data_IF_564626196092
#
_entry.id   IF_564626196092
#
_cell.length_a   1.000
_cell.length_b   1.000
_cell.length_c   1.000
_cell.angle_alpha   90.00
_cell.angle_beta   90.00
_cell.angle_gamma   90.00
#
_symmetry.space_group_name_H-M   'P 1'
#
loop_
_entity.id
_entity.type
_entity.pdbx_description
1 polymer ?
#
# COMPACT_ATOMS: atom_id res chain seq x y z
N UNK A 1 55.28 -21.82 12.62
CA UNK A 1 54.39 -23.31 13.10
C UNK A 1 53.28 -23.50 12.49
N UNK A 2 53.14 -25.07 11.84
CA UNK A 2 52.47 -25.18 11.15
C UNK A 2 51.48 -26.62 11.93
N UNK A 3 50.09 -26.51 11.10
CA UNK A 3 48.96 -27.24 11.53
C UNK A 3 49.10 -28.56 10.74
N UNK A 4 49.04 -29.54 10.75
CA UNK A 4 48.78 -30.52 9.79
C UNK A 4 47.45 -31.03 9.47
N UNK A 5 46.56 -30.04 10.07
CA UNK A 5 45.18 -30.62 9.87
C UNK A 5 44.22 -29.26 9.19
N UNK A 6 45.29 -28.19 8.69
CA UNK A 6 44.85 -27.13 8.49
C UNK A 6 45.68 -27.11 7.05
N UNK A 7 46.82 -27.75 6.71
CA UNK A 7 47.63 -27.87 5.37
C UNK A 7 48.53 -29.24 5.26
N UNK A 8 47.27 -30.07 4.78
CA UNK A 8 47.75 -31.55 4.73
C UNK A 8 48.65 -31.53 3.11
N UNK A 9 49.00 -31.40 2.42
CA UNK A 9 49.20 -30.77 1.47
C UNK A 9 50.33 -30.49 1.49
N UNK A 10 50.91 -29.70 2.62
CA UNK A 10 52.28 -29.17 3.12
C UNK A 10 52.54 -28.06 2.18
N UNK A 11 51.77 -27.54 1.14
CA UNK A 11 52.16 -26.21 0.39
C UNK A 11 52.12 -24.93 1.16
N UNK A 12 51.97 -24.63 2.05
CA UNK A 12 52.38 -24.18 3.09
C UNK A 12 51.00 -23.04 3.11
N UNK A 13 49.97 -23.35 2.21
CA UNK A 13 48.23 -22.67 3.06
C UNK A 13 47.56 -23.56 3.34
N UNK A 14 46.67 -23.08 4.13
CA UNK A 14 45.35 -23.76 4.45
C UNK A 14 44.61 -24.76 3.87
N UNK A 15 43.70 -25.31 3.54
CA UNK A 15 43.29 -26.28 2.80
C UNK A 15 42.00 -25.76 2.70
N UNK A 16 41.06 -26.09 1.54
CA UNK A 16 39.53 -25.43 1.63
C UNK A 16 38.71 -26.25 2.70
N UNK A 17 38.75 -27.16 3.20
CA UNK A 17 38.14 -27.71 4.55
C UNK A 17 39.28 -27.31 6.14
N UNK A 18 40.16 -26.38 6.02
CA UNK A 18 40.85 -26.14 7.02
C UNK A 18 39.84 -25.28 8.03
N UNK A 19 39.30 -25.62 9.42
CA UNK A 19 38.64 -25.02 9.91
C UNK A 19 39.40 -23.64 10.83
N UNK A 20 38.41 -22.61 11.35
CA UNK A 20 38.66 -21.68 12.07
C UNK A 20 39.84 -22.27 13.28
N UNK A 21 39.67 -23.25 14.20
CA UNK A 21 40.22 -23.84 14.70
C UNK A 21 41.86 -24.94 14.27
N UNK A 22 41.69 -24.97 13.06
CA UNK A 22 43.13 -25.63 13.06
C UNK A 22 43.83 -24.42 12.48
N UNK A 23 43.14 -23.51 11.42
CA UNK A 23 44.47 -22.37 11.40
C UNK A 23 44.85 -21.36 12.59
N UNK A 24 44.21 -21.26 13.91
CA UNK A 24 44.72 -20.50 14.88
C UNK A 24 45.25 -21.29 16.10
N UNK A 25 45.55 -22.86 15.93
CA UNK A 25 45.42 -23.77 16.96
C UNK A 25 46.98 -23.06 17.43
N UNK A 26 47.65 -22.42 16.52
CA UNK A 26 49.17 -22.10 17.05
C UNK A 26 49.35 -20.25 17.69
N UNK A 27 48.11 -19.99 17.82
CA UNK A 27 47.88 -18.59 18.37
C UNK A 27 48.09 -17.85 17.76
N UNK A 28 48.36 -16.05 17.85
CA UNK A 28 48.61 -15.46 17.04
C UNK A 28 50.14 -15.24 17.05
N UNK A 29 50.67 -14.81 15.66
CA UNK A 29 52.00 -14.93 15.22
C UNK A 29 52.51 -13.04 15.88
N UNK A 30 53.28 -13.47 17.46
CA UNK A 30 53.36 -11.87 17.48
C UNK A 30 54.92 -10.97 16.93
N UNK A 31 55.44 -11.56 16.24
CA UNK A 31 56.62 -11.01 15.29
C UNK A 31 56.00 -10.47 14.07
N UNK A 32 54.99 -11.21 13.74
CA UNK A 32 54.41 -10.33 12.13
C UNK A 32 53.74 -9.08 12.45
N UNK A 33 54.31 -8.70 11.40
CA UNK A 33 53.60 -6.74 11.28
C UNK A 33 53.70 -6.34 9.92
N UNK A 34 52.42 -6.02 9.09
CA UNK A 34 52.03 -5.46 7.90
C UNK A 34 50.83 -4.56 7.77
N UNK A 35 50.72 -4.27 6.79
CA UNK A 35 49.70 -2.96 6.37
C UNK A 35 48.79 -3.96 5.46
N UNK A 36 47.58 -4.53 5.65
CA UNK A 36 46.65 -4.54 4.74
C UNK A 36 45.63 -3.98 4.13
N UNK A 37 45.92 -3.18 2.40
CA UNK A 37 45.03 -2.90 2.47
C UNK A 37 44.01 -3.26 1.53
N UNK A 38 43.03 -2.74 1.75
CA UNK A 38 41.42 -3.59 1.05
C UNK A 38 41.29 -2.65 -0.30
N UNK A 39 42.14 -3.25 -1.66
CA UNK A 39 41.43 -3.25 -2.31
C UNK A 39 40.98 -4.03 -3.25
N UNK A 40 39.34 -3.62 -3.46
CA UNK A 40 38.23 -4.25 -3.69
C UNK A 40 38.88 -5.18 -4.97
N UNK A 41 38.97 -6.41 -5.15
CA UNK A 41 39.24 -7.32 -6.22
C UNK A 41 37.60 -6.93 -7.18
N UNK A 42 37.57 -6.77 -8.08
CA UNK A 42 36.22 -6.69 -9.38
C UNK A 42 36.71 -7.98 -10.28
N UNK A 43 36.87 -9.10 -9.39
CA UNK A 43 36.35 -11.02 -9.50
C UNK A 43 35.15 -10.69 -10.22
N UNK A 44 34.75 -11.49 -11.42
CA UNK A 44 33.36 -11.74 -12.12
C UNK A 44 33.31 -12.59 -10.66
N UNK A 45 32.18 -12.42 -9.82
CA UNK A 45 31.88 -13.35 -8.99
C UNK A 45 31.64 -12.33 -7.80
N UNK A 46 32.21 -11.24 -7.69
CA UNK A 46 31.41 -10.38 -6.60
C UNK A 46 30.28 -10.26 -7.17
N UNK A 47 28.83 -10.92 -6.49
CA UNK A 47 27.84 -11.33 -6.79
C UNK A 47 26.93 -9.72 -7.07
N UNK A 48 26.85 -9.25 -8.41
CA UNK A 48 26.12 -8.37 -8.88
C UNK A 48 24.73 -9.23 -8.90
N UNK A 49 23.51 -8.40 -8.33
CA UNK A 49 22.28 -9.27 -8.09
C UNK A 49 21.57 -9.50 -9.19
N UNK A 50 21.38 -10.41 -10.43
CA UNK A 50 20.05 -10.00 -11.62
C UNK A 50 20.31 -9.82 -12.27
N UNK A 51 19.71 -9.77 -13.64
CA UNK A 51 20.18 -9.79 -15.11
C UNK A 51 20.43 -8.64 -16.05
N UNK A 52 20.64 -7.77 -15.10
CA UNK A 52 20.83 -6.48 -16.19
C UNK A 52 22.01 -5.73 -15.53
N UNK A 53 23.03 -5.06 -16.68
CA UNK A 53 24.18 -4.64 -16.85
C UNK A 53 24.34 -2.98 -15.86
N UNK A 54 23.53 -3.14 -14.43
CA UNK A 54 23.35 -2.00 -13.87
C UNK A 54 23.53 -2.22 -12.56
N UNK A 55 24.38 -2.84 -11.99
CA UNK A 55 25.04 -2.97 -10.50
C UNK A 55 25.62 -2.69 -10.68
N UNK A 56 26.49 -1.28 -9.75
CA UNK A 56 27.84 -1.13 -9.50
C UNK A 56 28.55 -2.04 -8.66
N UNK A 57 29.98 -1.97 -8.55
CA UNK A 57 30.53 -2.62 -8.12
C UNK A 57 30.78 -1.75 -6.60
N UNK A 58 30.46 -2.20 -5.30
CA UNK A 58 30.57 -1.75 -4.31
C UNK A 58 32.15 -1.86 -3.70
N UNK A 59 32.67 -0.65 -3.89
CA UNK A 59 34.26 -0.08 -3.46
C UNK A 59 34.28 -0.53 -1.84
N UNK A 60 35.21 -1.42 -1.21
CA UNK A 60 35.57 -1.81 -0.28
C UNK A 60 36.84 -0.21 -0.08
N UNK A 61 36.68 0.13 0.79
CA UNK A 61 37.96 1.13 0.84
C UNK A 61 38.47 1.45 2.60
N UNK A 62 39.94 1.55 2.78
CA UNK A 62 40.08 1.46 4.31
C UNK A 62 41.78 0.38 4.35
N UNK A 63 42.17 0.48 5.46
CA UNK A 63 43.32 -0.17 5.49
C UNK A 63 43.52 -0.75 7.40
N UNK A 64 44.20 -1.52 7.38
CA UNK A 64 44.43 -2.39 8.38
C UNK A 64 45.97 -2.18 9.03
N UNK A 65 46.24 -1.84 9.89
CA UNK A 65 47.68 -1.91 10.16
C UNK A 65 47.57 -3.24 11.04
N UNK A 66 48.42 -4.03 10.82
CA UNK A 66 48.65 -5.88 11.58
C UNK A 66 49.90 -5.65 12.54
N UNK A 67 49.86 -5.04 13.90
CA UNK A 67 51.04 -5.26 14.41
C UNK A 67 50.90 -6.18 15.41
N UNK A 68 51.90 -7.44 15.76
CA UNK A 68 52.03 -8.37 16.97
C UNK A 68 51.11 -9.88 16.44
N UNK A 69 51.40 -9.65 14.77
CA UNK A 69 49.88 -11.37 14.33
C UNK A 69 48.61 -10.81 14.40
N UNK A 70 48.01 -9.74 14.65
CA UNK A 70 46.72 -9.71 14.75
C UNK A 70 46.48 -7.73 14.40
N UNK A 71 45.00 -7.70 14.04
CA UNK A 71 44.68 -6.12 13.75
C UNK A 71 43.48 -5.97 14.18
N UNK A 72 42.40 -5.21 14.82
CA UNK A 72 41.12 -4.38 14.39
C UNK A 72 41.16 -3.31 14.18
N UNK A 73 40.39 -3.19 13.46
CA UNK A 73 40.12 -1.72 12.79
C UNK A 73 38.27 -1.30 12.42
N UNK A 74 38.01 0.06 12.31
CA UNK A 74 37.25 0.43 12.32
C UNK A 74 36.58 1.45 11.02
N UNK A 75 37.64 1.76 10.32
CA UNK A 75 37.99 2.61 9.45
C UNK A 75 37.91 1.73 7.94
N UNK A 76 37.25 0.57 8.19
CA UNK A 76 36.96 -0.02 6.49
C UNK A 76 35.41 0.09 6.46
N UNK A 77 35.30 0.47 5.21
CA UNK A 77 33.48 0.62 4.97
C UNK A 77 33.35 -0.22 3.47
N UNK A 78 32.07 -0.37 3.60
CA UNK A 78 31.68 -1.50 2.00
C UNK A 78 30.37 -0.89 1.96
N UNK A 79 30.01 0.50 0.89
CA UNK A 79 28.81 1.38 1.12
C UNK A 79 27.35 1.00 0.21
N UNK A 80 27.59 -0.41 0.13
CA UNK A 80 26.58 -0.90 -1.25
C UNK A 80 25.77 -2.46 -0.30
N UNK A 81 25.38 -2.62 -0.68
CA UNK A 81 24.40 -4.18 -0.42
C UNK A 81 25.38 -5.20 -1.27
N UNK A 82 25.22 -6.93 -0.96
CA UNK A 82 26.28 -7.46 -1.44
C UNK A 82 27.28 -8.36 -0.58
N UNK A 83 28.29 -9.02 -0.97
CA UNK A 83 29.15 -9.44 -0.64
C UNK A 83 30.30 -9.74 -1.03
N UNK A 84 31.74 -9.28 -0.69
CA UNK A 84 32.58 -9.12 -1.66
C UNK A 84 34.10 -9.93 -1.19
N UNK A 85 34.72 -10.08 -1.49
CA UNK A 85 35.70 -10.90 -1.50
C UNK A 85 37.11 -10.21 -1.11
N UNK A 86 37.67 -10.56 -0.04
CA UNK A 86 38.76 -9.86 0.20
C UNK A 86 39.80 -10.77 -0.04
N UNK A 87 41.08 -9.80 -0.37
CA UNK A 87 42.47 -9.99 -1.02
C UNK A 87 43.70 -9.55 -0.04
N UNK A 88 44.07 -10.16 0.54
CA UNK A 88 45.81 -9.50 0.90
C UNK A 88 47.07 -9.63 0.18
N UNK A 89 47.32 -8.67 -0.46
CA UNK A 89 48.44 -8.42 -0.57
C UNK A 89 49.87 -7.78 0.33
N UNK A 90 50.26 -9.02 0.95
CA UNK A 90 51.39 -8.47 2.31
C UNK A 90 52.36 -7.65 1.38
N UNK A 91 52.55 -6.58 2.03
CA UNK A 91 53.84 -5.49 1.54
C UNK A 91 54.85 -5.95 1.30
N UNK A 92 55.40 -7.17 2.39
CA UNK A 92 56.44 -7.99 2.39
C UNK A 92 56.47 -9.50 2.70
N UNK A 93 57.26 -10.19 1.73
CA UNK A 93 57.38 -11.63 2.12
C UNK A 93 57.99 -12.18 3.64
N UNK A 94 56.96 -12.54 4.61
CA UNK A 94 56.84 -13.24 5.27
C UNK A 94 58.15 -14.28 5.45
N UNK A 95 59.56 -13.80 6.09
CA UNK A 95 60.70 -14.64 6.10
C UNK A 95 61.40 -15.20 4.88
N UNK A 96 60.85 -14.38 3.21
CA UNK A 96 61.78 -14.73 2.22
C UNK A 96 60.86 -16.32 1.76
N UNK A 97 59.68 -16.45 2.23
CA UNK A 97 58.79 -17.61 2.40
C UNK A 97 58.63 -18.03 0.46
N UNK A 98 58.60 -17.19 -0.19
CA UNK A 98 58.46 -17.20 -1.56
C UNK A 98 56.75 -17.49 -1.78
N UNK A 99 55.78 -17.77 -0.45
CA UNK A 99 54.27 -18.16 -0.42
C UNK A 99 53.95 -16.93 -1.28
N UNK A 100 52.94 -16.44 -2.11
CA UNK A 100 52.06 -15.66 -2.45
C UNK A 100 50.74 -15.74 -1.49
N UNK A 101 50.54 -14.59 -1.45
CA UNK A 101 49.17 -14.57 -0.64
C UNK A 101 47.89 -14.39 -1.04
N UNK A 102 48.13 -13.63 -2.53
CA UNK A 102 47.28 -13.29 -2.84
C UNK A 102 46.13 -13.82 -3.47
N UNK A 103 44.95 -13.43 -3.60
CA UNK A 103 43.75 -14.16 -3.45
C UNK A 103 43.08 -14.90 -2.79
N UNK A 104 44.04 -15.40 -1.63
CA UNK A 104 43.92 -16.81 -0.48
C UNK A 104 43.48 -16.28 0.87
N UNK A 105 43.09 -15.22 1.10
CA UNK A 105 42.63 -15.22 2.41
C UNK A 105 41.01 -16.44 2.76
N UNK A 106 42.18 -16.98 4.07
CA UNK A 106 40.80 -17.33 4.64
C UNK A 106 39.43 -16.89 5.67
N UNK A 107 38.32 -16.56 4.49
CA UNK A 107 37.22 -15.47 5.69
C UNK A 107 37.01 -16.41 6.70
N UNK A 108 36.41 -16.12 8.10
CA UNK A 108 36.05 -17.04 8.94
C UNK A 108 34.74 -15.60 9.63
N UNK A 109 34.00 -15.50 8.73
CA UNK A 109 32.97 -14.53 8.98
C UNK A 109 32.04 -14.43 10.17
N UNK A 110 32.00 -15.70 11.02
CA UNK A 110 31.44 -15.94 12.38
C UNK A 110 32.37 -17.06 13.01
N UNK A 111 33.09 -17.10 14.43
CA UNK A 111 33.38 -17.50 15.69
C UNK A 111 32.41 -19.04 15.57
N UNK A 112 31.14 -19.48 14.88
CA UNK A 112 30.22 -20.16 15.03
C UNK A 112 30.28 -21.21 13.74
N UNK A 113 31.09 -20.26 12.78
CA UNK A 113 31.06 -21.05 11.36
C UNK A 113 32.58 -21.52 11.67
N UNK A 114 33.12 -23.26 11.34
CA UNK A 114 33.98 -23.63 11.58
C UNK A 114 34.63 -24.08 9.79
N UNK A 115 33.71 -23.41 8.98
CA UNK A 115 33.97 -23.69 7.73
C UNK A 115 34.79 -22.05 7.07
N UNK A 116 35.99 -22.48 5.88
CA UNK A 116 36.46 -20.87 5.35
C UNK A 116 35.09 -20.42 4.58
N UNK A 117 34.93 -19.23 3.93
CA UNK A 117 34.59 -18.91 3.25
C UNK A 117 36.03 -17.95 2.40
N UNK A 118 35.49 -17.67 1.13
CA UNK A 118 35.75 -16.88 -0.16
C UNK A 118 35.22 -15.20 0.07
N UNK A 119 33.82 -15.06 0.99
CA UNK A 119 33.06 -13.95 0.81
C UNK A 119 33.05 -13.06 2.07
N UNK A 120 33.15 -11.81 1.98
CA UNK A 120 33.02 -11.19 3.67
C UNK A 120 30.96 -10.54 3.24
N UNK A 121 30.27 -11.16 4.33
CA UNK A 121 29.20 -10.28 4.82
C UNK A 121 28.07 -11.18 3.93
N UNK A 122 27.07 -10.57 4.54
CA UNK A 122 25.41 -10.04 3.20
C UNK A 122 25.04 -8.81 3.81
N UNK A 123 25.83 -8.01 3.17
CA UNK A 123 25.59 -6.47 3.54
C UNK A 123 24.59 -6.30 3.02
N UNK A 124 23.00 -5.27 4.16
CA UNK A 124 21.62 -5.12 3.78
C UNK A 124 21.86 -3.74 3.81
N UNK A 125 20.64 -2.54 2.93
CA UNK A 125 20.78 -1.09 3.48
C UNK A 125 20.86 -1.15 5.11
N UNK A 126 20.77 0.51 5.12
CA UNK A 126 20.52 0.63 6.30
C UNK A 126 19.82 0.57 6.41
N UNK A 127 18.55 1.69 5.78
CA UNK A 127 17.15 1.60 6.31
C UNK A 127 16.19 2.14 4.82
N UNK A 128 15.13 2.05 4.79
CA UNK A 128 15.16 3.45 3.59
C UNK A 128 14.23 4.46 3.84
N UNK A 129 13.97 5.19 3.04
CA UNK A 129 13.44 6.30 2.72
C UNK A 129 12.33 6.85 2.02
N UNK A 130 11.42 7.50 2.10
CA UNK A 130 10.22 7.12 1.20
C UNK A 130 10.60 8.70 0.55
N UNK A 131 9.96 8.86 -0.39
CA UNK A 131 10.26 9.95 -1.42
C UNK A 131 8.62 10.39 -1.51
N UNK A 132 8.26 11.20 -2.25
CA UNK A 132 7.04 12.19 -2.51
C UNK A 132 5.84 10.63 -2.87
N UNK A 133 4.98 11.12 -2.12
CA UNK A 133 3.77 9.91 -2.18
C UNK A 133 2.62 10.78 -3.00
N UNK A 134 2.21 10.58 -3.64
CA UNK A 134 0.94 10.44 -4.45
C UNK A 134 -0.79 9.99 -4.13
N UNK A 135 -1.80 10.37 -4.11
CA UNK A 135 -2.78 9.84 -3.84
C UNK A 135 -3.91 10.29 -4.84
N UNK A 136 -4.47 9.60 -5.39
CA UNK A 136 -5.57 9.48 -6.39
C UNK A 136 -7.31 9.31 -5.45
N UNK A 137 -7.89 10.37 -5.26
CA UNK A 137 -9.21 9.99 -4.66
C UNK A 137 -10.05 9.30 -5.30
N UNK A 138 -11.30 8.73 -5.75
CA UNK A 138 -12.23 7.88 -6.49
C UNK A 138 -11.57 7.68 -7.88
N UNK A 139 -10.31 6.95 -7.74
CA UNK A 139 -9.58 6.64 -8.59
C UNK A 139 -10.34 5.49 -9.90
N UNK A 140 -11.16 4.92 -9.24
CA UNK A 140 -11.98 3.93 -10.42
C UNK A 140 -12.82 5.01 -11.22
N UNK A 141 -12.41 6.19 -10.97
CA UNK A 141 -13.65 7.69 -11.99
C UNK A 141 -12.28 7.83 -12.99
N UNK A 142 -12.99 8.05 -14.17
CA UNK A 142 -11.95 8.38 -15.53
C UNK A 142 -10.83 7.49 -16.38
N UNK A 143 -11.13 6.61 -16.02
CA UNK A 143 -9.96 5.21 -16.29
C UNK A 143 -8.94 5.25 -15.26
N UNK A 144 -9.11 5.51 -14.11
CA UNK A 144 -7.56 5.60 -12.64
C UNK A 144 -7.28 6.95 -12.84
N UNK A 145 -7.69 8.03 -13.26
CA UNK A 145 -7.32 9.43 -13.17
C UNK A 145 -8.04 9.96 -12.13
N UNK A 146 -8.96 9.43 -11.78
CA UNK A 146 -9.77 10.05 -11.01
C UNK A 146 -10.85 11.67 -11.49
N UNK A 147 -11.24 12.16 -10.73
CA UNK A 147 -12.12 13.02 -11.15
C UNK A 147 -11.17 14.38 -11.67
N UNK A 148 -12.19 15.15 -12.76
CA UNK A 148 -11.66 16.29 -13.22
C UNK A 148 -12.65 17.32 -13.19
N UNK A 149 -12.91 18.24 -12.30
CA UNK A 149 -10.80 18.68 -11.50
C UNK A 149 -10.88 17.39 -10.44
N UNK A 150 -9.64 17.09 -9.58
CA UNK A 150 -9.65 16.06 -8.68
C UNK A 150 -10.43 16.52 -7.56
N UNK A 151 -10.64 14.97 -7.26
CA UNK A 151 -12.23 15.54 -5.36
C UNK A 151 -10.58 14.99 -4.38
N UNK A 152 -11.22 16.18 -3.86
CA UNK A 152 -10.53 15.56 -2.47
C UNK A 152 -11.15 15.03 -1.39
N UNK A 153 -11.70 14.11 -1.65
CA UNK A 153 -12.59 13.00 -0.77
C UNK A 153 -12.85 11.88 -2.16
N UNK A 154 -13.13 10.35 -1.29
CA UNK A 154 -13.51 9.47 -1.30
C UNK A 154 -14.98 8.93 -0.69
N UNK A 155 -15.96 8.00 -1.22
CA UNK A 155 -16.53 8.00 -0.57
C UNK A 155 -16.01 6.31 -0.26
N UNK A 156 -16.90 5.74 0.97
CA UNK A 156 -16.44 4.62 1.61
C UNK A 156 -16.72 3.71 0.72
N UNK A 157 -15.93 2.24 0.59
CA UNK A 157 -16.01 2.00 -0.99
C UNK A 157 -15.79 1.95 -2.34
N UNK A 158 -14.99 3.25 -2.61
CA UNK A 158 -14.68 3.52 -3.39
C UNK A 158 -13.03 3.61 -3.67
N UNK A 159 -11.93 3.36 -4.63
CA UNK A 159 -10.90 3.10 -4.42
C UNK A 159 -9.89 5.15 -4.10
N UNK A 160 -9.14 4.23 -3.13
CA UNK A 160 -8.02 5.78 -3.28
C UNK A 160 -6.97 4.99 -3.90
N UNK A 161 -6.46 5.25 -4.79
CA UNK A 161 -4.87 4.84 -5.29
C UNK A 161 -3.74 5.79 -4.57
N UNK A 162 -2.64 4.88 -3.41
CA UNK A 162 -1.45 5.89 -2.78
C UNK A 162 -0.61 4.94 -4.04
N UNK A 163 0.20 5.95 -4.15
CA UNK A 163 1.82 5.58 -4.56
C UNK A 163 2.86 6.38 -4.05
N UNK A 164 3.55 5.72 -4.24
CA UNK A 164 5.41 5.91 -3.09
C UNK A 164 6.49 5.46 -3.97
N UNK A 165 7.32 6.14 -3.81
CA UNK A 165 9.04 5.56 -4.10
C UNK A 165 9.40 5.25 -2.63
N UNK A 166 10.52 4.01 -2.22
CA UNK A 166 11.44 3.82 -2.09
C UNK A 166 12.47 3.95 -2.20
N UNK A 167 13.65 4.49 -1.29
CA UNK A 167 14.59 4.19 -1.57
C UNK A 167 15.78 3.58 -0.50
N UNK A 168 16.69 2.39 -0.43
CA UNK A 168 17.14 1.97 -0.05
C UNK A 168 18.96 2.62 0.31
N UNK A 169 18.82 3.13 1.61
CA UNK A 169 19.97 4.02 2.16
C UNK A 169 21.24 2.97 2.92
N UNK A 170 22.24 3.47 3.09
CA UNK A 170 23.62 2.89 3.34
C UNK A 170 23.43 3.64 4.29
N UNK A 171 24.63 3.66 5.91
CA UNK A 171 24.15 4.33 6.72
C UNK A 171 25.33 5.69 6.72
N UNK A 172 25.51 5.92 5.44
CA UNK A 172 26.33 7.22 5.16
C UNK A 172 25.19 8.12 4.43
N UNK A 173 24.08 7.48 3.93
CA UNK A 173 22.68 8.02 3.63
C UNK A 173 22.78 8.37 2.31
N UNK A 174 24.05 7.31 1.53
CA UNK A 174 24.07 7.21 -0.11
C UNK A 174 22.77 6.43 -0.07
N UNK A 175 22.35 5.94 -1.67
CA UNK A 175 21.72 4.90 -2.48
C UNK A 175 22.82 3.82 -2.13
N UNK A 176 21.78 2.21 -1.99
CA UNK A 176 22.44 0.75 -1.94
C UNK A 176 21.46 0.33 -2.99
N UNK A 177 22.84 0.97 -4.89
CA UNK A 177 22.56 0.25 -5.96
C UNK A 177 21.99 -0.79 -6.09
N UNK A 178 22.64 -1.56 -5.31
CA UNK A 178 22.50 -3.33 -5.83
C UNK A 178 21.48 -4.05 -4.67
N UNK A 179 20.80 -3.25 -3.98
CA UNK A 179 19.53 -3.97 -3.79
C UNK A 179 18.10 -4.19 -4.49
N UNK A 180 18.82 -4.85 -5.37
CA UNK A 180 17.85 -5.43 -6.37
C UNK A 180 17.63 -7.13 -6.22
N UNK A 181 17.06 -7.27 -7.41
CA UNK A 181 16.90 -8.77 -7.38
C UNK A 181 17.06 -10.03 -6.34
N UNK A 182 17.89 -10.88 -6.14
CA UNK A 182 17.77 -11.93 -4.68
C UNK A 182 17.72 -11.21 -3.71
N UNK A 183 18.52 -9.96 -3.50
CA UNK A 183 18.58 -8.94 -2.36
C UNK A 183 18.15 -8.15 -1.98
N UNK A 184 16.83 -7.57 -2.87
CA UNK A 184 15.61 -6.96 -3.07
C UNK A 184 14.83 -8.42 -1.53
N UNK A 185 14.61 -7.60 -0.52
CA UNK A 185 13.53 -8.73 0.29
C UNK A 185 12.49 -8.07 0.92
N UNK A 186 11.83 -6.96 0.35
CA UNK A 186 10.87 -6.13 0.01
C UNK A 186 9.81 -6.42 -0.92
N UNK A 187 8.74 -7.06 -1.36
CA UNK A 187 8.50 -7.52 -2.49
C UNK A 187 7.27 -6.80 -2.70
N UNK A 188 6.61 -6.10 -1.76
CA UNK A 188 5.60 -5.27 -1.75
C UNK A 188 4.37 -5.97 -1.74
N UNK A 189 4.26 -7.57 -1.59
CA UNK A 189 2.87 -8.19 -1.34
C UNK A 189 2.08 -8.36 -0.34
N UNK A 190 2.81 -8.09 0.72
CA UNK A 190 1.86 -7.89 2.50
C UNK A 190 1.36 -6.26 2.30
N UNK A 191 0.53 -5.60 2.60
CA UNK A 191 0.40 -4.42 2.59
C UNK A 191 0.18 -4.10 4.42
N UNK A 192 -0.23 -4.70 5.27
CA UNK A 192 -1.41 -4.25 6.57
C UNK A 192 -0.37 -4.72 7.60
N UNK A 193 0.74 -5.63 7.46
CA UNK A 193 0.82 -6.25 8.65
C UNK A 193 2.15 -5.77 8.94
N UNK A 194 1.74 -4.33 10.63
CA UNK A 194 2.95 -4.04 10.90
C UNK A 194 3.53 -5.20 11.66
N UNK A 195 5.43 -4.34 11.52
CA UNK A 195 6.23 -5.27 12.27
C UNK A 195 6.43 -6.72 11.69
N UNK A 196 6.03 -7.10 10.56
CA UNK A 196 5.96 -8.80 9.85
C UNK A 196 7.08 -8.62 9.04
N UNK A 197 8.08 -9.33 8.98
CA UNK A 197 9.06 -9.58 7.41
C UNK A 197 8.32 -9.34 6.03
N UNK A 198 8.39 -8.91 5.76
CA UNK A 198 7.78 -8.42 3.74
C UNK A 198 7.15 -8.25 4.08
N UNK A 199 6.89 -6.72 4.46
CA UNK A 199 5.14 -6.19 4.77
C UNK A 199 5.28 -4.57 4.73
N UNK A 200 4.89 -3.96 4.11
CA UNK A 200 4.92 -2.29 4.44
C UNK A 200 3.72 -2.17 5.32
N UNK A 201 3.49 -2.50 5.76
CA UNK A 201 2.94 -2.05 7.43
C UNK A 201 1.58 -0.46 7.32
N UNK A 202 1.47 -0.77 5.98
CA UNK A 202 0.30 0.65 5.83
C UNK A 202 -0.98 0.55 7.07
N UNK A 203 -1.44 1.55 7.78
CA UNK A 203 -2.52 1.84 8.47
C UNK A 203 -2.59 2.89 8.27
N UNK A 204 -4.50 3.26 8.51
CA UNK A 204 -4.85 4.38 8.99
C UNK A 204 -5.61 4.67 10.07
N UNK A 205 -6.43 6.16 10.72
CA UNK A 205 -6.59 6.46 11.75
C UNK A 205 -7.22 7.66 10.95
N UNK A 206 -8.24 8.04 11.73
CA UNK A 206 -9.14 9.26 11.52
C UNK A 206 -9.06 10.33 12.91
N UNK A 207 -8.31 11.37 12.56
CA UNK A 207 -8.30 12.41 13.58
C UNK A 207 -9.45 13.64 13.54
N UNK A 208 -9.87 13.60 15.00
CA UNK A 208 -11.29 14.46 14.97
C UNK A 208 -12.21 14.42 14.50
N UNK A 209 -12.38 12.93 14.40
CA UNK A 209 -14.01 12.57 13.56
C UNK A 209 -15.25 13.08 14.30
N UNK A 210 -16.24 13.95 13.71
CA UNK A 210 -17.06 14.47 14.51
C UNK A 210 -18.05 13.18 15.20
N UNK A 211 -18.90 13.58 16.39
CA UNK A 211 -19.54 12.72 17.10
C UNK A 211 -20.48 13.13 18.09
N UNK A 212 -21.59 12.70 18.60
CA UNK A 212 -22.32 13.70 18.91
C UNK A 212 -22.10 14.64 20.47
N UNK A 213 -22.00 15.50 20.53
CA UNK A 213 -21.75 16.20 21.21
C UNK A 213 -19.73 16.59 21.26
N UNK A 214 -19.32 16.42 20.25
CA UNK A 214 -17.69 16.53 20.38
C UNK A 214 -17.06 15.70 19.48
N UNK A 215 -15.86 15.10 19.71
CA UNK A 215 -14.93 14.77 18.65
C UNK A 215 -13.93 13.50 19.18
N UNK A 216 -13.16 12.71 18.59
CA UNK A 216 -12.74 11.30 18.82
C UNK A 216 -11.46 11.11 17.68
N UNK A 217 -10.37 10.60 17.95
CA UNK A 217 -9.68 9.63 16.85
C UNK A 217 -10.33 8.60 16.73
N UNK A 218 -10.14 8.34 15.54
CA UNK A 218 -11.07 6.77 15.07
C UNK A 218 -9.77 6.13 14.20
N UNK A 219 -9.91 4.54 15.19
CA UNK A 219 -9.37 3.64 14.49
C UNK A 219 -10.20 2.63 13.75
N UNK A 220 -9.30 1.83 13.13
CA UNK A 220 -9.71 0.70 11.92
C UNK A 220 -9.00 -0.58 12.03
N UNK A 221 -9.72 -1.63 12.33
CA UNK A 221 -9.60 -2.78 12.72
C UNK A 221 -9.15 -3.51 11.18
N UNK A 222 -8.41 -4.51 11.27
CA UNK A 222 -8.29 -5.37 10.33
C UNK A 222 -8.40 -6.55 10.25
N UNK A 223 -9.38 -7.18 11.12
CA UNK A 223 -10.01 -8.50 11.51
C UNK A 223 -11.36 -8.59 10.64
N UNK A 224 -11.78 -9.78 10.77
CA UNK A 224 -13.01 -10.36 10.34
C UNK A 224 -13.97 -11.00 11.45
N UNK A 225 -15.01 -10.55 12.45
CA UNK A 225 -15.74 -9.15 11.91
C UNK A 225 -14.71 -7.97 12.11
N UNK A 226 -14.64 -6.41 11.91
CA UNK A 226 -14.04 -5.41 12.25
C UNK A 226 -14.66 -4.34 12.93
N UNK A 227 -14.14 -3.58 13.33
CA UNK A 227 -14.83 -2.37 14.13
C UNK A 227 -14.05 -1.05 13.44
N UNK A 228 -15.14 -0.01 13.58
CA UNK A 228 -14.84 1.32 14.02
C UNK A 228 -14.64 1.62 15.21
N UNK A 229 -13.30 1.99 15.84
CA UNK A 229 -13.29 2.28 17.06
C UNK A 229 -12.75 3.66 17.48
N UNK A 230 -13.55 3.91 18.77
CA UNK A 230 -13.16 5.67 19.10
C UNK A 230 -12.42 5.40 20.21
N UNK A 231 -11.33 6.41 19.77
CA UNK A 231 -10.07 7.00 20.61
C UNK A 231 -10.05 8.01 21.27
N UNK A 232 -9.26 8.26 22.71
CA UNK A 232 -8.92 9.76 22.47
C UNK A 232 -10.10 10.57 22.51
N UNK A 233 -11.18 10.53 22.97
CA UNK A 233 -12.38 11.32 23.25
C UNK A 233 -12.32 12.53 23.58
N UNK A 234 -12.55 13.45 23.37
CA UNK A 234 -13.26 15.04 24.51
C UNK A 234 -14.55 14.83 25.19
N UNK A 235 -15.50 13.37 24.53
CA UNK A 235 -16.52 13.42 25.23
C UNK A 235 -16.85 12.13 25.10
N UNK A 236 -18.02 11.67 25.92
CA UNK A 236 -18.05 10.31 26.37
C UNK A 236 -18.12 9.20 24.97
N UNK A 237 -17.14 8.09 24.78
CA UNK A 237 -16.51 7.59 23.74
C UNK A 237 -17.85 6.56 23.24
N UNK A 238 -18.29 6.85 22.08
CA UNK A 238 -19.32 6.32 21.30
C UNK A 238 -19.08 4.59 21.44
N UNK A 239 -20.06 4.10 21.27
CA UNK A 239 -19.88 2.43 21.10
C UNK A 239 -19.22 1.90 19.64
N UNK A 240 -18.61 0.88 19.62
CA UNK A 240 -18.09 0.71 18.27
C UNK A 240 -18.58 0.37 17.32
N UNK A 241 -18.48 0.78 15.71
CA UNK A 241 -19.29 0.15 14.51
C UNK A 241 -18.84 -1.01 13.82
N UNK A 242 -19.73 -1.84 14.46
CA UNK A 242 -19.31 -3.50 13.58
C UNK A 242 -19.48 -3.16 12.20
N UNK A 243 -18.16 -3.70 11.12
CA UNK A 243 -18.67 -4.84 10.16
C UNK A 243 -18.30 -6.06 9.50
N UNK A 244 -19.26 -6.78 9.72
CA UNK A 244 -19.56 -7.82 10.14
C UNK A 244 -18.57 -8.35 8.84
N UNK A 245 -18.68 -7.99 7.28
CA UNK A 245 -18.13 -8.69 6.11
C UNK A 245 -16.66 -8.02 5.89
N UNK A 246 -15.80 -8.40 6.56
CA UNK A 246 -14.10 -8.29 6.37
C UNK A 246 -13.77 -7.09 7.51
N UNK A 247 -12.26 -6.41 6.75
CA UNK A 247 -11.62 -5.91 7.04
C UNK A 247 -11.78 -4.33 7.04
N UNK A 248 -11.74 -2.81 7.99
CA UNK A 248 -12.25 -1.97 7.59
C UNK A 248 -11.54 -1.41 6.37
N UNK A 249 -9.99 -1.31 6.64
CA UNK A 249 -9.47 -1.37 5.46
C UNK A 249 -8.54 -2.41 4.58
N UNK A 250 -8.80 -2.09 3.39
CA UNK A 250 -8.07 -2.99 2.36
C UNK A 250 -7.83 -2.56 1.00
N UNK A 251 -6.78 -3.52 0.37
CA UNK A 251 -6.79 -3.69 -0.97
C UNK A 251 -7.60 -3.76 -2.14
N UNK A 252 -8.09 -3.47 -3.06
CA UNK A 252 -8.60 -4.23 -3.95
C UNK A 252 -8.06 -4.42 -5.25
N UNK A 253 -7.05 -4.21 -5.48
CA UNK A 253 -6.20 -5.09 -6.57
C UNK A 253 -4.81 -5.83 -5.36
N UNK A 254 -4.37 -6.70 -5.97
CA UNK A 254 -3.23 -7.28 -5.89
C UNK A 254 -2.13 -6.22 -6.20
N UNK A 255 -1.30 -6.34 -4.96
CA UNK A 255 -0.11 -4.88 -5.43
C UNK A 255 0.82 -5.55 -6.22
N UNK A 256 1.31 -4.35 -7.04
CA UNK A 256 2.39 -4.28 -8.40
C UNK A 256 3.91 -4.97 -7.71
N UNK A 257 4.03 -6.09 -7.68
CA UNK A 257 5.23 -6.54 -7.22
C UNK A 257 6.41 -5.41 -7.70
N UNK A 258 7.03 -4.67 -6.34
CA UNK A 258 8.13 -3.52 -7.04
C UNK A 258 9.29 -4.41 -7.25
N UNK A 259 9.93 -3.85 -8.38
CA UNK A 259 10.99 -4.31 -9.21
C UNK A 259 12.14 -3.45 -8.55
N UNK A 260 12.83 -3.83 -7.94
CA UNK A 260 13.52 -2.62 -7.37
C UNK A 260 15.08 -2.51 -8.01
N UNK A 261 15.46 -1.64 -8.65
CA UNK A 261 16.05 -1.49 -9.69
C UNK A 261 17.28 -0.09 -9.02
N UNK A 262 18.24 -0.43 -9.43
CA UNK A 262 19.41 0.81 -8.47
C UNK A 262 18.88 1.21 -7.11
N UNK A 263 18.34 0.64 -6.14
CA UNK A 263 18.19 0.32 -4.86
C UNK A 263 16.92 1.50 -4.65
N UNK A 264 16.35 1.53 -6.04
CA UNK A 264 14.67 2.19 -5.84
C UNK A 264 13.51 1.16 -6.27
N UNK A 265 12.37 1.29 -5.33
CA UNK A 265 11.43 0.45 -6.17
C UNK A 265 9.92 1.52 -5.57
N UNK A 266 8.96 1.44 -6.81
CA UNK A 266 8.01 2.21 -6.39
C UNK A 266 7.03 1.71 -6.09
N UNK A 267 5.71 1.89 -5.01
CA UNK A 267 4.66 1.07 -4.62
C UNK A 267 3.30 1.40 -5.04
N UNK A 268 2.65 0.85 -5.43
CA UNK A 268 0.81 1.69 -5.56
C UNK A 268 0.01 0.57 -5.56
N UNK A 269 -0.85 1.00 -4.90
CA UNK A 269 -2.27 0.28 -4.72
C UNK A 269 -3.62 1.04 -4.27
N UNK A 270 -4.36 0.55 -5.30
CA UNK A 270 -5.79 0.54 -4.52
C UNK A 270 -6.12 0.58 -3.07
N UNK A 271 -6.35 1.32 -2.30
CA UNK A 271 -6.67 1.09 -0.90
C UNK A 271 -7.89 1.83 -0.79
N UNK A 272 -9.14 1.18 -0.18
CA UNK A 272 -10.42 0.85 0.00
C UNK A 272 -10.68 1.68 1.58
N UNK A 273 -11.09 2.50 2.31
CA UNK A 273 -12.05 2.17 3.51
C UNK A 273 -12.82 1.08 2.73
N UNK A 274 -13.82 0.25 3.78
CA UNK A 274 -14.87 -0.27 3.62
C UNK A 274 -15.87 0.48 4.30
N UNK A 275 -17.33 -0.26 3.92
CA UNK A 275 -18.12 0.81 4.80
C UNK A 275 -18.71 -0.13 5.75
N UNK A 276 -18.77 0.43 7.25
CA UNK A 276 -19.06 0.09 8.00
C UNK A 276 -20.98 -0.84 8.07
N UNK A 277 -21.63 -1.22 8.87
CA UNK A 277 -23.04 -2.03 8.96
C UNK A 277 -23.95 -0.90 9.03
N UNK A 278 -23.08 0.46 9.52
CA UNK A 278 -24.14 1.60 10.22
C UNK A 278 -23.01 3.25 9.29
N UNK A 279 -23.79 3.78 9.32
CA UNK A 279 -23.65 5.11 8.76
C UNK A 279 -22.39 5.82 10.33
N UNK A 280 -21.16 5.54 9.13
CA UNK A 280 -20.08 6.51 10.05
C UNK A 280 -19.73 7.74 9.54
N UNK A 281 -18.23 8.43 9.94
CA UNK A 281 -17.74 9.52 9.67
C UNK A 281 -18.55 10.79 9.39
N UNK A 282 -18.24 11.63 9.01
CA UNK A 282 -17.33 11.76 7.69
C UNK A 282 -15.94 11.76 8.73
N UNK A 283 -14.90 10.95 7.65
CA UNK A 283 -13.38 11.20 8.10
C UNK A 283 -12.78 11.74 7.40
N UNK A 284 -12.89 13.84 7.84
CA UNK A 284 -12.28 14.63 7.55
C UNK A 284 -10.82 14.59 7.22
N UNK A 285 -9.93 13.96 7.99
CA UNK A 285 -8.26 13.98 8.37
C UNK A 285 -8.20 12.63 8.37
N UNK A 286 -8.37 12.00 7.81
CA UNK A 286 -8.03 10.70 7.58
C UNK A 286 -6.93 10.25 7.35
N UNK A 287 -5.68 9.94 8.00
CA UNK A 287 -4.18 10.12 8.08
C UNK A 287 -3.95 8.45 7.65
N UNK A 288 -3.10 8.43 6.67
CA UNK A 288 -2.61 7.27 5.94
C UNK A 288 -0.79 7.32 6.37
N UNK A 289 -0.68 5.90 6.89
CA UNK A 289 1.06 5.51 7.37
C UNK A 289 1.43 4.51 6.97
N UNK A 290 2.43 4.28 7.27
CA UNK A 290 3.44 2.97 6.68
C UNK A 290 4.31 3.01 7.59
N UNK A 291 4.92 1.11 7.99
CA UNK A 291 5.89 0.91 8.22
C UNK A 291 6.87 -0.54 7.67
N UNK A 292 7.68 -0.27 6.45
CA UNK A 292 8.08 -1.63 6.09
C UNK A 292 9.16 -1.85 6.34
N UNK A 293 8.92 -3.27 6.46
CA UNK A 293 10.01 -4.44 6.94
C UNK A 293 10.08 -4.99 5.92
N UNK A 294 11.36 -5.01 5.46
CA UNK A 294 12.07 -6.44 4.58
C UNK A 294 12.13 -8.06 5.15
N UNK A 295 12.53 -8.54 4.51
CA UNK A 295 13.03 -9.90 4.44
C UNK A 295 14.24 -10.11 5.68
N UNK A 296 15.17 -9.23 5.75
CA UNK A 296 16.18 -8.97 6.60
C UNK A 296 16.21 -8.10 7.87
N UNK A 297 14.92 -7.64 7.78
CA UNK A 297 14.57 -6.72 8.81
C UNK A 297 15.46 -5.50 8.56
N UNK A 298 15.24 -4.60 7.62
CA UNK A 298 15.36 -3.64 7.30
C UNK A 298 14.16 -3.11 7.12
N UNK A 299 14.22 -1.80 7.89
CA UNK A 299 12.71 -0.65 8.02
C UNK A 299 13.08 0.82 7.64
N UNK A 300 12.30 1.64 7.53
CA UNK A 300 12.72 2.95 8.03
C UNK A 300 13.83 3.07 8.82
N UNK A 301 14.47 4.56 9.02
CA UNK A 301 15.54 5.09 9.51
C UNK A 301 14.93 5.20 11.17
N UNK A 302 15.15 5.04 11.95
CA UNK A 302 15.15 5.50 13.56
C UNK A 302 14.65 6.94 13.79
N UNK A 303 13.21 7.18 14.16
CA UNK A 303 12.55 8.30 14.11
C UNK A 303 11.77 8.90 13.16
N UNK A 304 11.64 7.91 11.94
CA UNK A 304 10.88 8.19 11.17
C UNK A 304 9.07 7.93 11.37
N UNK A 305 9.11 7.40 12.21
CA UNK A 305 7.88 6.87 13.10
C UNK A 305 7.56 8.30 13.63
N UNK A 306 6.02 8.71 13.15
CA UNK A 306 5.77 9.90 13.42
C UNK A 306 4.18 9.98 13.56
N UNK A 307 3.78 9.00 13.56
CA UNK A 307 2.28 8.40 13.72
C UNK A 307 1.76 7.45 14.44
N UNK A 308 0.69 7.65 15.44
CA UNK A 308 0.25 6.66 15.95
C UNK A 308 -1.29 5.88 15.77
N UNK A 309 -1.04 5.14 15.05
CA UNK A 309 -2.16 4.71 13.93
C UNK A 309 -3.31 3.74 14.93
N UNK A 310 -3.14 3.46 16.05
CA UNK A 310 -3.95 2.14 16.98
C UNK A 310 -3.96 3.29 18.18
N UNK A 311 -3.83 4.03 18.49
CA UNK A 311 -3.37 5.39 20.07
C UNK A 311 -3.11 4.35 20.54
N UNK A 312 -2.20 3.97 20.67
CA UNK A 312 -1.56 3.33 21.92
C UNK A 312 -0.53 4.01 22.72
N UNK A 313 -0.64 5.29 22.20
CA UNK A 313 0.54 6.37 22.56
C UNK A 313 1.92 6.37 22.03
N UNK A 314 2.27 5.43 21.70
CA UNK A 314 3.54 4.88 20.78
C UNK A 314 3.32 5.29 18.97
N UNK A 315 4.67 5.77 18.48
CA UNK A 315 4.78 6.19 16.82
C UNK A 315 5.00 4.78 16.34
N UNK A 316 4.47 4.02 15.41
CA UNK A 316 4.70 2.56 14.93
C UNK A 316 4.76 2.60 13.54
N UNK A 317 4.20 4.37 12.57
CA UNK A 317 4.12 4.47 11.45
C UNK A 317 4.55 5.10 11.15
N UNK A 318 5.23 5.72 9.97
CA UNK A 318 5.70 6.84 9.50
C UNK A 318 4.30 7.51 8.74
N UNK A 319 4.40 8.89 9.05
CA UNK A 319 3.13 9.24 8.16
C UNK A 319 3.59 9.50 6.65
N UNK A 320 2.63 9.16 6.15
CA UNK A 320 2.25 9.36 4.06
C UNK A 320 1.29 10.66 3.82
N UNK A 321 -0.01 10.53 4.12
CA UNK A 321 -0.96 11.67 3.82
C UNK A 321 -2.00 11.75 4.93
N UNK A 322 -3.36 12.80 4.33
CA UNK A 322 -4.08 12.77 5.10
C UNK A 322 -5.00 12.69 4.06
N UNK A 323 -6.43 11.84 3.61
CA UNK A 323 -7.39 12.43 2.85
C UNK A 323 -8.34 12.02 3.64
N UNK A 324 -9.66 12.91 2.84
CA UNK A 324 -11.28 13.22 3.36
C UNK A 324 -11.97 11.81 2.84
N UNK A 325 -12.79 10.91 3.80
CA UNK A 325 -13.57 9.68 3.40
C UNK A 325 -14.91 9.69 4.00
N UNK A 326 -15.86 9.49 3.26
CA UNK A 326 -17.32 9.62 3.20
C UNK A 326 -18.46 8.36 3.67
N UNK A 327 -18.95 8.38 4.31
CA UNK A 327 -20.28 7.19 4.28
C UNK A 327 -21.62 7.83 3.16
N UNK A 328 -21.57 7.00 1.93
CA UNK A 328 -22.33 8.11 1.08
C UNK A 328 -23.85 7.35 0.69
N UNK A 329 -24.72 7.67 0.20
CA UNK A 329 -26.20 7.16 -0.37
C UNK A 329 -26.19 7.72 -1.56
N UNK A 330 -27.12 7.12 -2.19
CA UNK A 330 -27.80 8.03 -3.07
C UNK A 330 -29.34 8.24 -3.03
N UNK A 331 -29.76 9.51 -2.77
CA UNK A 331 -31.29 10.18 -3.07
C UNK A 331 -31.95 9.80 -4.08
N UNK A 332 -33.02 8.98 -4.69
CA UNK A 332 -33.37 8.51 -5.94
C UNK A 332 -35.00 8.88 -5.44
N UNK A 333 -35.35 10.39 -6.29
CA UNK A 333 -36.75 10.75 -5.94
C UNK A 333 -37.75 9.68 -6.47
N UNK A 334 -38.73 9.08 -5.69
CA UNK A 334 -39.54 8.84 -6.22
C UNK A 334 -40.32 9.62 -7.70
N UNK A 335 -40.80 9.22 -8.82
CA UNK A 335 -41.11 9.64 -9.74
C UNK A 335 -42.95 9.22 -10.19
N UNK A 336 -43.15 10.33 -10.78
CA UNK A 336 -44.54 9.92 -11.31
C UNK A 336 -44.79 10.52 -12.93
N UNK A 337 -45.21 9.70 -13.68
CA UNK A 337 -45.61 10.28 -14.78
C UNK A 337 -46.43 8.99 -16.27
N UNK A 338 -46.94 10.02 -17.28
CA UNK A 338 -47.28 9.18 -18.60
C UNK A 338 -46.72 7.88 -18.71
N UNK A 339 -46.88 6.88 -18.62
CA UNK A 339 -46.24 5.78 -19.99
C UNK A 339 -46.14 5.63 -21.03
N UNK A 340 -46.71 7.11 -21.89
CA UNK A 340 -46.26 7.98 -23.38
C UNK A 340 -45.14 8.35 -22.93
N UNK A 341 -44.39 9.14 -22.29
CA UNK A 341 -43.19 9.99 -21.65
C UNK A 341 -41.97 9.50 -20.99
N UNK A 342 -41.12 10.28 -21.63
CA UNK A 342 -39.52 9.89 -20.67
C UNK A 342 -40.27 10.57 -19.59
N UNK A 343 -39.49 9.49 -18.64
CA UNK A 343 -39.57 10.49 -16.79
C UNK A 343 -38.38 10.97 -16.59
N UNK A 344 -38.11 11.75 -16.08
CA UNK A 344 -37.18 12.69 -15.74
C UNK A 344 -36.95 11.91 -14.19
N UNK A 345 -35.83 11.15 -13.33
CA UNK A 345 -35.79 11.09 -11.93
C UNK A 345 -34.78 11.88 -11.79
N UNK A 346 -34.80 12.88 -10.94
CA UNK A 346 -33.83 12.99 -10.22
C UNK A 346 -32.81 12.38 -8.94
N UNK A 347 -31.57 12.79 -9.11
CA UNK A 347 -30.74 11.75 -8.19
C UNK A 347 -29.95 12.82 -7.49
N UNK A 348 -29.91 12.53 -6.16
CA UNK A 348 -28.50 13.36 -5.50
C UNK A 348 -27.53 12.56 -4.82
N UNK A 349 -26.37 12.66 -5.29
CA UNK A 349 -25.68 11.70 -3.51
C UNK A 349 -25.51 12.77 -2.64
N UNK A 350 -25.53 12.12 -1.56
CA UNK A 350 -25.48 12.33 0.02
C UNK A 350 -24.36 11.78 0.39
N UNK A 351 -24.04 12.03 1.91
CA UNK A 351 -23.09 11.23 2.96
C UNK A 351 -23.50 11.92 4.07
N UNK A 352 -23.14 11.02 5.38
CA UNK A 352 -23.19 11.10 6.54
C UNK A 352 -22.21 12.15 7.11
N UNK A 353 -23.09 12.99 8.01
CA UNK A 353 -22.09 14.38 8.09
C UNK A 353 -22.02 13.77 9.73
N UNK A 354 -22.37 13.15 10.48
CA UNK A 354 -22.24 12.67 11.90
C UNK A 354 -23.74 12.74 12.41
N UNK A 355 -24.83 12.82 12.00
CA UNK A 355 -26.20 13.09 12.46
C UNK A 355 -27.04 12.78 11.78
N UNK A 356 -27.05 13.56 10.22
CA UNK A 356 -27.66 13.60 8.98
C UNK A 356 -27.21 12.88 7.83
N UNK A 357 -27.79 12.83 6.93
CA UNK A 357 -27.07 12.80 5.66
C UNK A 357 -27.51 14.08 4.71
N UNK A 358 -26.36 14.80 4.47
CA UNK A 358 -25.93 15.99 3.78
C UNK A 358 -25.65 15.68 2.34
N UNK A 359 -26.10 16.78 1.47
CA UNK A 359 -25.70 17.02 -0.09
C UNK A 359 -24.16 17.12 0.07
N UNK A 360 -23.65 15.86 -1.04
CA UNK A 360 -22.08 16.32 -1.59
C UNK A 360 -21.92 16.81 -2.41
N UNK A 361 -21.91 18.40 -2.32
CA UNK A 361 -21.81 19.31 -3.35
C UNK A 361 -20.57 19.52 -3.55
N UNK A 362 -19.25 18.86 -3.52
CA UNK A 362 -18.49 18.81 -4.12
C UNK A 362 -17.89 17.49 -5.11
N UNK A 363 -19.20 16.51 -5.02
CA UNK A 363 -19.04 15.66 -5.90
C UNK A 363 -19.76 16.52 -7.37
N UNK A 364 -18.54 16.22 -8.34
CA UNK A 364 -18.72 16.52 -9.55
C UNK A 364 -18.15 15.81 -10.92
N UNK A 365 -18.46 14.05 -10.50
CA UNK A 365 -17.53 13.80 -11.44
C UNK A 365 -18.67 11.76 -11.29
N UNK A 366 -19.33 12.16 -10.23
CA UNK A 366 -19.92 10.80 -9.61
C UNK A 366 -20.92 9.89 -11.34
N UNK A 367 -20.67 9.08 -12.14
CA UNK A 367 -21.05 9.08 -13.54
C UNK A 367 -22.61 8.23 -13.34
N UNK A 368 -23.79 8.99 -14.34
CA UNK A 368 -24.35 8.30 -14.35
C UNK A 368 -25.05 7.53 -15.38
N UNK A 369 -24.03 6.29 -15.21
CA UNK A 369 -24.40 5.70 -16.80
C UNK A 369 -25.55 4.22 -16.15
N UNK A 370 -26.49 3.62 -17.56
CA UNK A 370 -27.16 2.64 -17.17
C UNK A 370 -26.32 1.40 -16.21
N UNK A 371 -25.31 0.89 -16.64
CA UNK A 371 -24.42 0.03 -15.65
C UNK A 371 -24.71 0.13 -14.54
N UNK A 372 -24.81 0.96 -13.88
CA UNK A 372 -24.75 2.00 -12.22
C UNK A 372 -26.27 1.65 -11.51
N UNK A 373 -27.17 1.32 -12.87
CA UNK A 373 -28.59 1.23 -12.05
C UNK A 373 -29.35 -0.08 -12.93
N UNK A 374 -30.11 -0.47 -11.36
CA UNK A 374 -31.13 -1.33 -11.54
C UNK A 374 -32.84 -1.05 -11.77
N UNK A 375 -33.50 -1.65 -12.58
CA UNK A 375 -34.66 -1.35 -12.40
C UNK A 375 -35.22 -3.10 -12.33
N UNK A 376 -36.03 -2.79 -11.16
CA UNK A 376 -36.72 -4.17 -10.46
C UNK A 376 -37.68 -3.88 -9.78
N UNK A 377 -38.48 -5.10 -9.01
CA UNK A 377 -39.75 -4.90 -8.17
C UNK A 377 -40.68 -4.33 -9.14
N UNK A 378 -40.89 -4.64 -9.97
CA UNK A 378 -42.48 -4.25 -10.59
C UNK A 378 -43.26 -4.74 -10.00
N UNK A 379 -44.33 -3.86 -10.30
CA UNK A 379 -46.01 -4.25 -9.96
C UNK A 379 -46.88 -3.72 -11.83
N UNK A 380 -48.04 -4.47 -11.69
CA UNK A 380 -48.78 -3.99 -12.63
C UNK A 380 -49.31 -5.50 -13.48
N UNK A 381 -49.06 -6.20 -12.83
CA UNK A 381 -48.95 -7.90 -13.73
C UNK A 381 -48.91 -7.53 -15.06
N UNK A 382 -49.84 -8.27 -15.57
CA UNK A 382 -50.55 -7.98 -17.01
C UNK A 382 -50.93 -6.82 -17.79
N UNK A 383 -50.74 -6.31 -18.64
CA UNK A 383 -50.72 -5.74 -19.27
C UNK A 383 -50.77 -3.37 -18.97
N UNK A 384 -49.69 -4.37 -17.61
CA UNK A 384 -49.18 -3.26 -16.42
C UNK A 384 -47.59 -2.98 -16.65
N UNK A 385 -46.57 -1.79 -15.82
CA UNK A 385 -45.68 -2.12 -15.62
C UNK A 385 -44.88 -3.77 -15.24
N UNK A 386 -44.04 -3.99 -16.18
CA UNK A 386 -43.35 -5.47 -15.87
C UNK A 386 -42.04 -5.44 -16.61
N UNK A 387 -41.03 -6.83 -16.20
CA UNK A 387 -39.49 -6.72 -16.85
C UNK A 387 -39.54 -6.90 -18.30
N UNK A 388 -40.42 -6.85 -18.73
CA UNK A 388 -40.54 -6.78 -20.32
C UNK A 388 -40.94 -5.18 -21.13
N UNK A 389 -41.36 -4.60 -20.55
CA UNK A 389 -41.54 -3.20 -20.78
C UNK A 389 -40.85 -1.84 -20.08
N UNK A 390 -40.38 -2.54 -19.02
CA UNK A 390 -39.30 -1.64 -18.46
C UNK A 390 -38.04 -2.72 -17.50
N UNK A 391 -36.71 -2.42 -18.57
CA UNK A 391 -35.88 -2.94 -17.79
C UNK A 391 -34.65 -2.05 -18.21
N UNK A 392 -33.21 -2.70 -18.53
CA UNK A 392 -32.44 -1.73 -18.77
C UNK A 392 -31.77 -1.09 -19.84
N UNK A 393 -32.65 -1.42 -20.65
CA UNK A 393 -32.72 -0.87 -22.16
C UNK A 393 -33.67 0.45 -21.85
N UNK A 394 -34.43 0.93 -20.87
CA UNK A 394 -35.17 2.20 -20.54
C UNK A 394 -34.46 3.22 -19.69
N UNK A 395 -32.98 2.67 -19.18
CA UNK A 395 -32.36 3.96 -18.53
C UNK A 395 -31.69 3.69 -19.52
N UNK A 396 -31.17 5.06 -19.99
CA UNK A 396 -30.00 5.67 -20.96
C UNK A 396 -28.76 4.96 -20.62
N UNK A 397 -27.89 4.82 -21.43
CA UNK A 397 -26.76 4.71 -21.61
C UNK A 397 -25.77 5.53 -21.27
N UNK A 398 -26.21 6.74 -21.42
CA UNK A 398 -25.32 7.59 -20.10
C UNK A 398 -25.82 9.08 -20.12
N UNK A 399 -26.29 9.44 -18.75
CA UNK A 399 -26.82 10.48 -18.51
C UNK A 399 -25.99 11.50 -17.77
N UNK A 400 -24.81 11.52 -18.23
CA UNK A 400 -23.89 12.43 -17.59
C UNK A 400 -23.06 12.18 -16.44
N UNK A 401 -22.50 12.96 -15.89
CA UNK A 401 -21.76 13.20 -14.41
C UNK A 401 -22.66 13.97 -13.74
N UNK A 402 -22.92 13.61 -12.01
CA UNK A 402 -23.40 14.19 -11.21
C UNK A 402 -22.55 15.63 -11.40
N UNK A 403 -23.09 16.75 -11.31
CA UNK A 403 -22.75 18.11 -10.91
C UNK A 403 -23.31 19.14 -9.20
N UNK A 404 -22.40 18.96 -8.57
CA UNK A 404 -22.56 19.78 -7.35
C UNK A 404 -23.70 18.14 -6.75
N UNK A 405 -23.00 17.01 -6.54
CA UNK A 405 -24.02 15.72 -5.82
C UNK A 405 -25.41 15.80 -6.99
N UNK A 406 -25.59 16.44 -7.86
CA UNK A 406 -26.90 16.80 -8.20
C UNK A 406 -27.38 15.80 -9.81
N UNK A 407 -28.54 14.61 -10.30
CA UNK A 407 -28.08 14.69 -11.63
C UNK A 407 -29.66 14.05 -12.31
N UNK A 408 -29.99 13.93 -12.79
CA UNK A 408 -31.29 13.41 -13.94
C UNK A 408 -30.89 12.15 -14.80
N UNK A 409 -31.52 11.28 -14.01
CA UNK A 409 -31.70 10.15 -15.40
C UNK A 409 -33.31 10.43 -15.62
N UNK A 410 -33.36 10.39 -17.63
CA UNK A 410 -34.58 10.77 -18.16
C UNK A 410 -34.42 9.16 -18.72
N UNK A 411 -35.47 8.67 -18.14
CA UNK A 411 -35.81 7.06 -18.06
C UNK A 411 -36.60 7.24 -19.49
N UNK A 412 -36.71 6.54 -20.35
CA UNK A 412 -37.36 6.55 -21.35
C UNK A 412 -38.44 5.86 -21.09
N UNK A 413 -39.76 5.99 -21.68
CA UNK A 413 -41.11 5.45 -21.76
C UNK A 413 -40.95 3.95 -21.79
N UNK A 414 -42.17 3.27 -21.03
CA UNK A 414 -42.40 1.72 -20.88
C UNK A 414 -42.44 1.16 -22.69
N UNK A 415 -41.99 -0.10 -23.21
CA UNK A 415 -41.66 -0.28 -24.38
C UNK A 415 -43.19 -0.55 -25.09
N UNK A 416 -42.90 -0.88 -26.05
CA UNK A 416 -43.83 -1.05 -27.79
C UNK A 416 -45.39 -1.08 -27.38
N UNK A 417 -45.83 -1.89 -26.38
CA UNK A 417 -46.98 -2.49 -25.94
C UNK A 417 -47.07 -1.34 -24.71
N UNK A 418 -47.66 -0.19 -24.91
CA UNK A 418 -48.25 0.59 -23.76
C UNK A 418 -48.71 0.26 -22.42
N UNK A 419 -48.51 0.24 -21.51
CA UNK A 419 -48.97 -0.33 -20.28
C UNK A 419 -50.55 0.23 -20.08
N UNK A 420 -51.89 -0.08 -20.36
CA UNK A 420 -53.05 0.19 -19.79
C UNK A 420 -53.67 0.31 -18.29
N UNK A 421 -52.65 -0.08 -17.59
CA UNK A 421 -52.46 0.06 -16.00
C UNK A 421 -51.52 0.39 -14.87
N UNK A 422 -52.00 0.98 -14.34
CA UNK A 422 -50.88 1.69 -13.19
C UNK A 422 -50.37 0.77 -13.27
N UNK A 423 -48.93 0.96 -12.73
CA UNK A 423 -47.92 0.17 -12.34
C UNK A 423 -47.04 0.95 -11.92
N UNK A 424 -45.54 0.17 -10.80
CA UNK A 424 -44.66 0.96 -10.54
C UNK A 424 -43.45 0.06 -10.89
N UNK A 425 -42.14 0.57 -11.08
CA UNK A 425 -40.48 -0.30 -10.79
C UNK A 425 -39.26 0.60 -10.13
N UNK A 426 -38.84 -0.32 -9.58
CA UNK A 426 -38.33 0.38 -8.06
C UNK A 426 -36.95 0.91 -9.22
N UNK A 427 -36.20 2.05 -9.30
CA UNK A 427 -34.59 2.22 -9.84
C UNK A 427 -34.03 1.69 -8.45
N UNK A 428 -32.82 1.82 -8.62
CA UNK A 428 -31.75 1.38 -7.39
C UNK A 428 -30.20 1.23 -8.11
N UNK A 429 -29.96 1.93 -7.12
CA UNK A 429 -28.70 2.33 -7.16
C UNK A 429 -27.39 1.09 -7.71
N UNK A 430 -26.29 0.38 -8.48
CA UNK A 430 -25.59 -0.57 -8.10
C UNK A 430 -24.35 0.13 -8.05
N UNK A 431 -24.12 1.34 -7.53
CA UNK A 431 -23.02 1.95 -6.82
C UNK A 431 -22.69 1.72 -5.39
N UNK A 432 -21.77 0.61 -4.99
CA UNK A 432 -21.57 0.16 -3.39
C UNK A 432 -21.75 1.18 -2.27
N UNK A 433 -20.33 2.43 -3.02
CA UNK A 433 -20.38 3.85 -2.13
C UNK A 433 -21.76 4.53 -2.17
N UNK A 434 -22.75 4.67 -3.26
CA UNK A 434 -23.89 5.63 -3.07
C UNK A 434 -25.43 4.67 -3.45
N UNK A 435 -25.33 3.67 -1.93
CA UNK A 435 -26.82 2.98 -2.64
C UNK A 435 -27.70 4.06 -2.20
N UNK A 436 -28.57 3.40 -2.39
CA UNK A 436 -30.02 3.93 -2.59
C UNK A 436 -31.07 3.43 -4.11
N UNK A 437 -32.73 3.48 -3.76
CA UNK A 437 -33.33 3.11 -4.65
C UNK A 437 -34.59 4.66 -4.72
N UNK A 438 -35.69 4.21 -5.47
CA UNK A 438 -36.33 5.15 -5.56
C UNK A 438 -37.39 4.83 -6.44
N UNK A 439 -39.00 4.66 -6.19
CA UNK A 439 -39.84 4.04 -6.88
C UNK A 439 -40.76 5.18 -7.76
N UNK A 440 -41.05 4.37 -9.29
CA UNK A 440 -41.37 4.98 -10.25
C UNK A 440 -42.72 4.69 -10.70
N UNK A 441 -44.01 5.19 -10.85
CA UNK A 441 -45.06 4.77 -11.12
C UNK A 441 -45.40 5.62 -12.54
N UNK A 442 -46.22 4.35 -12.92
CA UNK A 442 -46.61 4.74 -14.26
C UNK A 442 -48.34 4.29 -14.47
N UNK A 443 -49.05 5.17 -15.42
CA UNK A 443 -50.50 4.90 -15.25
C UNK A 443 -51.21 6.33 -15.33
N UNK A 444 -51.45 7.05 -15.13
CA UNK A 444 -52.14 8.72 -14.82
C UNK A 444 -53.07 8.78 -15.82
N UNK A 445 -52.85 8.39 -17.31
CA UNK A 445 -53.86 8.53 -17.98
C UNK A 445 -54.76 7.97 -18.26
N UNK A 446 -55.66 7.55 -16.83
CA UNK A 446 -56.85 7.26 -16.81
C UNK A 446 -57.99 8.31 -15.86
N UNK A 447 -58.13 9.79 -16.69
CA UNK A 447 -58.61 10.71 -15.26
C UNK A 447 -59.97 10.38 -14.86
N UNK A 448 -60.16 9.77 -13.93
CA UNK A 448 -60.75 10.61 -13.03
C UNK A 448 -60.42 11.83 -12.54
N UNK A 449 -61.07 12.70 -12.07
CA UNK A 449 -60.97 13.70 -11.57
C UNK A 449 -59.41 14.28 -10.50
N UNK A 450 -58.17 14.79 -11.49
CA UNK A 450 -57.79 15.24 -10.24
C UNK A 450 -57.33 16.47 -9.82
N UNK A 451 -57.44 16.49 -8.63
CA UNK A 451 -57.45 17.78 -7.91
C UNK A 451 -56.14 18.09 -7.75
N UNK A 452 -55.82 19.56 -8.22
CA UNK A 452 -54.60 19.96 -7.87
C UNK A 452 -55.00 21.01 -7.16
N UNK A 453 -54.21 20.47 -5.68
CA UNK A 453 -54.01 21.45 -4.61
C UNK A 453 -52.72 22.30 -5.42
N UNK A 454 -52.95 23.69 -5.93
CA UNK A 454 -51.65 24.56 -5.58
C UNK A 454 -51.47 24.52 -4.40
N UNK A 455 -50.15 24.79 -3.77
CA UNK A 455 -49.92 25.64 -2.35
C UNK A 455 -50.03 27.22 -3.32
N UNK A 456 -50.76 28.08 -2.41
CA UNK A 456 -51.12 29.59 -2.37
C UNK A 456 -49.94 29.73 -1.22
N UNK A 457 -48.75 30.22 -1.54
CA UNK A 457 -47.73 31.11 -0.88
C UNK A 457 -47.80 30.45 1.02
#
# INVERSE_FOLDING_TARGET
>A
MWNSAADVDGNGLPDTNATLANVTANGVTPSFADTLSFTAQNTPGSYVPGPSAAGIPGTVSGSVAITAGSATSSNVNYPEVGSFSLSATPTTDYLSSGVNLSNRIAVYANPSSSTRSAWVGRFKPNNFVVAASNFINRSEIGGGVGCAPASNFAYMGENINLSFTLSAMNALGGLTRNYAGSYAKLDGTNWFAVGTNNSLGVGAMAQAASVSGGSCNVTFDFATPSHTAFKNCNVAAPADILRAAGPRLSTVNAPVASNWLLGQASFSADLMLQRADSADGPYTFLQLGFAPLDGDAVGLAAGSYNMDADQDGSNERSFLKVTQVRYGRMLIDNAYGSELLPLPVAVQAQYWSGGQYVKAVDDNCTPLLRANFLLNAHSGGVDGIDAGNMNAANIPANSGNMLAGQGTIRLLKPGTVHPIKKGSVTLNSLLSYLPGAGRLTFGLYKAGPVIYIREIY
#
